data_IF_779402090001
#
_entry.id   IF_779402090001
#
_cell.length_a   1.000
_cell.length_b   1.000
_cell.length_c   1.000
_cell.angle_alpha   90.00
_cell.angle_beta   90.00
_cell.angle_gamma   90.00
#
_symmetry.space_group_name_H-M   'P 1'
#
loop_
_entity.id
_entity.type
_entity.pdbx_description
1 polymer ?
#
# COMPACT_ATOMS: atom_id res chain seq x y z
N UNK A 1 -37.91 23.04 19.47
CA UNK A 1 -38.10 22.50 18.28
C UNK A 1 -36.84 21.11 18.30
N UNK A 2 -36.77 20.37 19.28
CA UNK A 2 -35.40 19.50 19.31
C UNK A 2 -34.94 18.36 18.72
N UNK A 3 -33.79 18.82 17.92
CA UNK A 3 -32.75 18.28 17.05
C UNK A 3 -32.36 17.04 17.95
N UNK A 4 -33.24 15.49 17.19
CA UNK A 4 -32.64 14.70 17.70
C UNK A 4 -31.74 14.24 16.82
N UNK A 5 -30.35 13.95 17.46
CA UNK A 5 -29.06 13.62 16.70
C UNK A 5 -29.09 12.01 16.43
N UNK A 6 -29.32 11.59 15.44
CA UNK A 6 -29.00 10.25 15.35
C UNK A 6 -27.40 9.41 15.40
N UNK A 7 -27.22 8.92 16.25
CA UNK A 7 -25.91 8.46 16.84
C UNK A 7 -25.70 7.32 15.93
N UNK A 8 -25.24 7.43 14.86
CA UNK A 8 -24.29 6.30 14.00
C UNK A 8 -23.78 5.16 15.05
N UNK A 9 -24.19 4.54 15.46
CA UNK A 9 -23.99 3.24 16.17
C UNK A 9 -22.87 2.54 14.65
N UNK A 10 -21.81 2.14 15.24
CA UNK A 10 -20.69 1.33 14.41
C UNK A 10 -21.21 -0.46 14.70
N UNK A 11 -21.39 -1.40 13.96
CA UNK A 11 -21.84 -2.19 14.44
C UNK A 11 -20.72 -3.01 13.29
N UNK A 12 -19.79 -2.69 13.07
CA UNK A 12 -18.74 -3.66 12.58
C UNK A 12 -18.19 -4.40 13.79
N UNK A 13 -17.87 -5.50 13.22
CA UNK A 13 -17.39 -6.68 13.45
C UNK A 13 -16.17 -6.14 13.93
N UNK A 14 -14.78 -6.17 13.06
CA UNK A 14 -13.89 -5.48 13.43
C UNK A 14 -14.02 -3.81 12.97
N UNK A 15 -12.64 -3.35 13.76
CA UNK A 15 -12.47 -2.20 13.30
C UNK A 15 -11.63 -1.63 11.65
N UNK A 16 -12.10 -0.40 11.59
CA UNK A 16 -11.55 0.16 10.40
C UNK A 16 -9.27 -0.16 10.38
N UNK A 17 -8.91 -0.45 11.60
CA UNK A 17 -6.96 -0.45 11.75
C UNK A 17 -7.14 -2.08 11.23
N UNK A 18 -8.04 -2.93 11.96
CA UNK A 18 -7.86 -4.44 12.16
C UNK A 18 -8.29 -5.15 10.23
N UNK A 19 -9.30 -4.11 9.80
CA UNK A 19 -9.67 -3.90 8.17
C UNK A 19 -8.56 -3.81 7.24
N UNK A 20 -7.94 -3.00 7.83
CA UNK A 20 -7.18 -2.35 6.90
C UNK A 20 -5.33 -3.28 6.90
N UNK A 21 -5.22 -3.84 8.35
CA UNK A 21 -4.04 -4.98 8.22
C UNK A 21 -4.33 -6.20 7.88
N UNK A 22 -5.76 -6.30 7.64
CA UNK A 22 -6.07 -7.66 6.46
C UNK A 22 -5.88 -7.92 5.30
N UNK A 23 -6.56 -6.27 4.97
CA UNK A 23 -6.24 -5.62 3.36
C UNK A 23 -4.56 -5.82 3.18
N UNK A 24 -3.70 -5.09 3.87
CA UNK A 24 -2.32 -5.16 3.96
C UNK A 24 -1.54 -6.43 3.48
N UNK A 25 -2.34 -7.37 4.58
CA UNK A 25 -1.48 -8.97 4.03
C UNK A 25 -1.98 -9.53 2.94
N UNK A 26 -3.34 -9.22 2.62
CA UNK A 26 -4.37 -9.89 1.24
C UNK A 26 -5.15 -8.81 0.83
N UNK A 27 -5.63 -8.00 0.07
CA UNK A 27 -5.73 -7.30 -0.96
C UNK A 27 -6.46 -7.97 -2.25
N UNK A 28 -6.57 -9.28 -2.17
CA UNK A 28 -7.18 -9.85 -3.71
C UNK A 28 -5.73 -10.11 -4.41
N UNK A 29 -4.70 -10.47 -4.13
CA UNK A 29 -3.66 -10.54 -4.60
C UNK A 29 -1.99 -11.24 -4.36
N UNK A 30 -1.01 -10.22 -4.60
CA UNK A 30 0.09 -10.49 -3.38
C UNK A 30 0.25 -9.55 -2.59
N UNK A 31 0.54 -9.37 -1.26
CA UNK A 31 0.43 -9.12 -0.05
C UNK A 31 1.13 -7.54 -0.40
N UNK A 32 0.93 -6.54 0.28
CA UNK A 32 1.59 -5.30 0.73
C UNK A 32 3.13 -5.63 1.09
N UNK A 33 2.85 -6.54 2.27
CA UNK A 33 3.73 -6.79 3.20
C UNK A 33 4.70 -7.50 2.18
N UNK A 34 4.60 -8.07 1.18
CA UNK A 34 5.65 -8.99 0.43
C UNK A 34 6.64 -7.84 -0.17
N UNK A 35 6.22 -6.72 -0.30
CA UNK A 35 6.88 -5.76 -0.99
C UNK A 35 7.60 -4.99 -0.14
N UNK A 36 6.66 -4.42 0.54
CA UNK A 36 6.89 -2.91 1.49
C UNK A 36 7.13 -3.17 2.90
N UNK A 37 7.02 -4.86 3.43
CA UNK A 37 7.77 -5.27 4.72
C UNK A 37 6.48 -4.60 5.76
N UNK A 38 6.52 -3.78 6.47
CA UNK A 38 6.48 -2.96 7.96
C UNK A 38 5.82 -1.81 7.24
N UNK A 39 6.69 -1.31 6.22
CA UNK A 39 6.15 0.22 5.47
C UNK A 39 6.28 0.85 6.03
N UNK A 40 7.51 1.06 7.13
CA UNK A 40 7.98 2.31 7.86
C UNK A 40 9.40 2.61 7.00
N UNK A 41 10.26 1.46 6.30
CA UNK A 41 11.21 1.80 5.73
C UNK A 41 11.48 1.29 4.40
N UNK A 42 12.42 1.74 3.09
CA UNK A 42 12.63 1.43 2.05
C UNK A 42 12.65 -0.43 2.09
N UNK A 43 12.80 -1.19 1.25
CA UNK A 43 12.58 -2.32 1.10
C UNK A 43 13.29 -3.27 -0.70
N UNK A 44 14.35 -3.85 -0.44
CA UNK A 44 14.86 -4.47 -1.31
C UNK A 44 13.86 -5.59 -1.62
N UNK A 45 13.52 -5.69 -2.87
CA UNK A 45 12.21 -6.54 -3.39
C UNK A 45 13.43 -7.49 -4.27
N UNK A 46 14.43 -7.33 -5.06
CA UNK A 46 14.93 -8.25 -5.74
C UNK A 46 16.06 -7.21 -6.36
N UNK A 47 17.45 -8.32 -6.54
CA UNK A 47 18.75 -7.68 -7.03
C UNK A 47 18.92 -8.44 -8.32
N UNK A 48 19.59 -7.82 -9.40
CA UNK A 48 19.05 -8.55 -10.97
C UNK A 48 20.89 -7.53 -11.20
N UNK A 49 21.00 -8.88 -12.37
CA UNK A 49 22.44 -8.40 -13.25
C UNK A 49 22.04 -8.16 -15.01
N UNK A 50 22.16 -7.09 -15.15
CA UNK A 50 21.78 -6.50 -16.65
C UNK A 50 23.14 -5.98 -17.26
N UNK A 51 23.67 -5.79 -18.58
CA UNK A 51 24.39 -5.61 -19.01
C UNK A 51 24.37 -4.11 -19.58
N UNK A 52 25.07 -3.04 -19.08
CA UNK A 52 24.85 -1.88 -19.64
C UNK A 52 24.96 -1.39 -21.03
N UNK A 53 24.02 -0.77 -21.21
CA UNK A 53 24.13 -0.76 -22.66
C UNK A 53 25.08 0.55 -23.74
N UNK A 54 25.66 1.45 -22.93
CA UNK A 54 26.72 2.13 -23.28
C UNK A 54 28.05 1.41 -23.01
N UNK A 55 28.58 1.14 -22.04
CA UNK A 55 30.01 0.83 -21.27
C UNK A 55 29.85 -0.91 -21.61
N UNK A 56 28.65 -1.52 -22.61
CA UNK A 56 28.72 -3.13 -22.42
C UNK A 56 28.83 -3.80 -20.83
N UNK A 57 29.14 -3.36 -20.03
CA UNK A 57 29.52 -4.24 -18.70
C UNK A 57 28.34 -4.37 -18.04
N UNK A 58 28.34 -5.98 -16.93
CA UNK A 58 27.60 -6.12 -16.42
C UNK A 58 27.73 -5.24 -14.84
N UNK A 59 26.34 -4.74 -14.77
CA UNK A 59 26.03 -3.49 -13.37
C UNK A 59 24.48 -4.74 -12.56
N UNK A 60 25.44 -4.40 -11.49
CA UNK A 60 23.70 -5.05 -10.55
C UNK A 60 22.98 -3.78 -10.32
N UNK A 61 21.76 -4.08 -10.24
CA UNK A 61 20.23 -2.97 -10.07
C UNK A 61 19.81 -3.39 -8.88
N UNK A 62 19.14 -2.74 -8.29
CA UNK A 62 17.96 -3.29 -7.51
C UNK A 62 16.61 -3.02 -8.07
N UNK A 63 15.74 -3.62 -7.60
CA UNK A 63 14.16 -2.95 -7.35
C UNK A 63 13.89 -2.72 -5.85
N UNK A 64 13.49 -1.51 -5.60
CA UNK A 64 13.39 -0.68 -3.88
C UNK A 64 11.96 -0.75 -4.19
N UNK A 65 10.90 -1.34 -3.30
CA UNK A 65 9.74 -0.53 -2.62
C UNK A 65 10.07 0.59 -1.37
N UNK A 66 9.35 1.69 -1.82
CA UNK A 66 9.49 2.51 -0.92
C UNK A 66 8.90 2.49 0.67
N UNK A 67 9.25 3.58 1.53
CA UNK A 67 8.33 3.35 2.56
C UNK A 67 7.03 4.35 2.57
N UNK A 68 6.22 3.85 2.75
CA UNK A 68 4.64 4.20 3.08
C UNK A 68 4.17 4.90 3.74
N UNK A 69 3.96 4.50 5.13
CA UNK A 69 3.99 5.32 6.05
C UNK A 69 3.70 6.71 5.88
N UNK A 70 4.32 7.72 5.28
CA UNK A 70 3.94 8.96 5.38
C UNK A 70 3.69 9.55 3.94
N UNK A 71 3.28 8.96 2.61
CA UNK A 71 2.66 9.03 2.05
C UNK A 71 0.84 9.83 1.92
N UNK A 72 1.11 10.76 1.49
CA UNK A 72 -0.39 11.32 0.97
C UNK A 72 -1.43 10.29 0.82
N UNK A 73 -2.85 10.87 0.61
CA UNK A 73 -3.97 10.11 0.48
C UNK A 73 -4.23 10.51 -1.05
N UNK A 74 -4.10 11.31 -1.50
CA UNK A 74 -3.64 11.42 -3.34
C UNK A 74 -2.71 10.53 -3.82
N UNK A 75 -1.36 10.95 -3.55
CA UNK A 75 -0.86 10.07 -4.04
C UNK A 75 -0.68 8.08 -3.91
N UNK A 76 -1.26 7.88 -2.67
CA UNK A 76 -2.33 6.42 -2.18
C UNK A 76 -2.57 6.25 -3.47
N UNK A 77 -3.99 6.43 -3.39
CA UNK A 77 -5.14 6.27 -4.77
C UNK A 77 -4.37 6.19 -5.85
N UNK A 78 -3.47 7.43 -6.32
CA UNK A 78 -3.04 7.35 -7.73
C UNK A 78 -1.75 5.93 -7.69
N UNK A 79 -1.09 5.32 -6.61
CA UNK A 79 -0.62 4.33 -6.67
C UNK A 79 -1.72 2.66 -6.73
N UNK A 80 -2.54 3.09 -6.32
CA UNK A 80 -3.11 1.79 -6.18
C UNK A 80 -4.43 2.00 -7.44
N UNK A 81 -4.88 2.70 -7.97
CA UNK A 81 -4.95 2.75 -9.31
C UNK A 81 -4.57 2.86 -10.40
N UNK A 82 -3.15 2.78 -10.66
CA UNK A 82 -2.22 2.97 -11.21
C UNK A 82 -1.91 1.44 -11.98
N UNK A 83 -1.94 1.19 -13.66
CA UNK A 83 -1.89 0.34 -13.97
C UNK A 83 -0.75 -0.61 -13.99
N UNK A 84 -0.15 -1.27 -15.24
CA UNK A 84 0.68 -1.93 -15.40
C UNK A 84 2.16 -1.06 -16.25
N UNK A 85 1.37 -0.33 -16.67
CA UNK A 85 1.90 0.20 -17.51
C UNK A 85 3.04 1.73 -16.77
N UNK A 86 2.26 2.00 -15.79
CA UNK A 86 3.04 2.86 -14.89
C UNK A 86 3.46 2.08 -13.51
N UNK A 87 3.04 1.39 -12.73
CA UNK A 87 3.80 1.03 -11.89
C UNK A 87 4.48 -0.26 -11.81
N UNK A 88 4.68 -1.10 -12.99
CA UNK A 88 5.79 -1.99 -13.78
C UNK A 88 6.23 -3.30 -12.58
N UNK A 89 6.26 -2.62 -11.21
CA UNK A 89 6.87 -3.92 -10.37
C UNK A 89 5.34 -4.09 -9.05
N UNK A 90 4.45 -2.81 -8.61
CA UNK A 90 2.97 -3.10 -7.80
C UNK A 90 2.28 -3.61 -8.91
N UNK A 91 1.97 -4.44 -7.86
CA UNK A 91 -0.02 -5.33 -8.71
C UNK A 91 -0.62 -3.96 -8.56
N UNK A 92 -1.71 -3.25 -9.62
CA UNK A 92 -3.22 -3.51 -9.43
C UNK A 92 -4.02 -4.12 -8.74
N UNK A 93 -4.59 -2.84 -8.02
CA UNK A 93 -5.94 -3.80 -6.87
C UNK A 93 -6.91 -3.61 -7.52
N UNK A 94 -8.38 -3.81 -6.69
CA UNK A 94 -9.46 -4.27 -7.30
C UNK A 94 -10.50 -4.28 -5.69
N UNK A 95 -9.82 -2.87 -5.35
CA UNK A 95 -10.47 -2.69 -4.04
C UNK A 95 -11.73 -1.65 -4.01
N UNK A 96 -12.81 -1.13 -3.40
CA UNK A 96 -13.90 -0.54 -3.29
C UNK A 96 -12.79 0.78 -2.53
N UNK A 97 -13.83 2.06 -2.58
CA UNK A 97 -13.46 3.16 -1.62
C UNK A 97 -12.86 2.90 -0.34
N UNK A 98 -13.79 2.05 -0.09
CA UNK A 98 -14.00 1.87 1.82
C UNK A 98 -12.64 1.04 2.07
N UNK A 99 -12.22 0.17 1.40
CA UNK A 99 -11.20 -0.79 1.70
C UNK A 99 -9.91 0.02 1.34
N UNK A 100 -9.92 1.22 0.14
CA UNK A 100 -8.99 1.59 -0.52
C UNK A 100 -8.55 2.74 1.08
N UNK A 101 -10.29 3.27 1.72
CA UNK A 101 -9.60 3.65 3.45
C UNK A 101 -9.20 3.09 4.33
N UNK A 102 -9.82 2.28 4.65
CA UNK A 102 -9.13 1.12 5.62
C UNK A 102 -7.79 0.72 5.40
N UNK A 103 -7.38 0.68 4.56
CA UNK A 103 -5.62 -0.25 3.87
C UNK A 103 -4.76 1.16 4.16
N UNK A 104 -5.44 2.88 3.85
CA UNK A 104 -4.76 3.95 4.11
C UNK A 104 -4.67 4.19 5.39
N UNK A 105 -6.31 4.19 5.52
CA UNK A 105 -5.79 4.44 7.46
C UNK A 105 -5.41 3.20 7.96
N UNK A 106 -4.83 2.11 8.18
CA UNK A 106 -3.84 1.08 8.32
C UNK A 106 -2.11 1.85 8.60
N UNK A 107 -1.79 2.09 6.92
CA UNK A 107 -1.09 2.69 6.67
C UNK A 107 0.19 3.66 7.56
N UNK A 108 -1.16 4.64 7.52
CA UNK A 108 -0.66 5.84 8.33
C UNK A 108 -0.20 5.82 9.89
N UNK A 109 -1.13 4.68 10.25
CA UNK A 109 -0.91 4.32 12.08
C UNK A 109 -0.13 2.90 12.09
N UNK A 110 0.86 2.62 11.08
CA UNK A 110 1.71 1.47 11.67
C UNK A 110 2.54 2.10 12.63
N UNK A 111 2.76 2.77 13.10
CA UNK A 111 3.76 3.30 13.83
C UNK A 111 3.75 3.90 14.94
N UNK A 112 2.50 3.95 15.30
CA UNK A 112 1.39 4.69 16.66
C UNK A 112 1.27 3.35 17.61
N UNK A 113 1.95 2.81 17.75
CA UNK A 113 1.79 1.92 19.50
C UNK A 113 2.71 3.16 20.30
#
# INVERSE_FOLDING_TARGET
MSILFSQTIDTSFITKFEYGAMLYENPRGIGCVKCHGRGDKPVVIARYKQKDKKSKKVIEKSIIAPAINNVSFSLFIDKMTADKTESKVMPTYFLTDEELKSLYYYIKNLNKK
#
